data_IF_131247863076
#
_entry.id   IF_131247863076
#
_cell.length_a   1.000
_cell.length_b   1.000
_cell.length_c   1.000
_cell.angle_alpha   90.00
_cell.angle_beta   90.00
_cell.angle_gamma   90.00
#
_symmetry.space_group_name_H-M   'P 1'
#
loop_
_entity.id
_entity.type
_entity.pdbx_description
1 polymer ?
#
# COMPACT_ATOMS: atom_id res chain seq x y z
N UNK A 1 5.00 -25.34 6.00
CA UNK A 1 4.41 -24.00 6.03
C UNK A 1 4.21 -23.57 4.39
N UNK A 2 3.57 -23.99 3.89
CA UNK A 2 3.24 -24.00 2.14
C UNK A 2 3.43 -22.57 1.89
N UNK A 3 4.10 -22.14 1.11
CA UNK A 3 4.28 -20.45 0.84
C UNK A 3 3.33 -20.73 -0.57
N UNK A 4 2.18 -20.70 -0.83
CA UNK A 4 1.21 -21.36 -1.92
C UNK A 4 0.80 -19.97 -2.30
N UNK A 5 2.20 -19.33 -3.32
CA UNK A 5 1.80 -18.03 -3.91
C UNK A 5 0.42 -18.22 -4.63
N UNK A 6 -0.92 -18.42 -4.49
CA UNK A 6 -2.04 -18.65 -5.05
C UNK A 6 -2.60 -17.59 -6.03
N UNK A 7 -2.28 -16.83 -7.09
CA UNK A 7 -2.78 -15.96 -8.11
C UNK A 7 -3.63 -15.06 -8.06
N UNK A 8 -4.88 -15.83 -7.00
CA UNK A 8 -6.08 -14.96 -6.72
C UNK A 8 -6.34 -15.28 -5.39
N UNK A 9 -5.72 -14.37 -4.46
CA UNK A 9 -6.14 -14.39 -2.85
C UNK A 9 -7.84 -13.91 -2.35
N UNK A 10 -8.41 -13.83 -3.60
CA UNK A 10 -9.81 -13.44 -3.41
C UNK A 10 -11.29 -14.67 -3.82
N UNK A 11 -11.61 -14.87 -2.97
CA UNK A 11 -12.89 -15.25 -3.30
C UNK A 11 -13.82 -14.06 -3.46
N UNK A 12 -14.78 -14.44 -4.66
CA UNK A 12 -14.59 -13.17 -5.68
C UNK A 12 -15.61 -12.25 -5.38
N UNK A 13 -16.41 -12.45 -4.31
CA UNK A 13 -17.45 -11.66 -3.31
C UNK A 13 -16.85 -10.66 -2.52
N UNK A 14 -15.40 -11.04 -2.03
CA UNK A 14 -14.72 -10.04 -0.47
C UNK A 14 -14.04 -8.92 -1.60
N UNK A 15 -14.17 -8.29 -2.55
CA UNK A 15 -13.15 -7.79 -3.02
C UNK A 15 -13.91 -5.86 -2.79
N UNK A 16 -15.06 -5.86 -2.89
CA UNK A 16 -15.86 -4.65 -2.51
C UNK A 16 -15.59 -4.53 -1.07
N UNK A 17 -15.13 -4.85 -0.31
CA UNK A 17 -15.49 -5.03 1.34
C UNK A 17 -13.84 -4.78 1.20
N UNK A 18 -12.76 -5.59 0.70
CA UNK A 18 -11.24 -5.07 0.90
C UNK A 18 -10.90 -3.79 0.56
N UNK A 19 -11.67 -3.68 -0.89
CA UNK A 19 -11.28 -1.87 -1.44
C UNK A 19 -11.71 -0.91 -0.73
N UNK A 20 -13.48 -1.00 -0.24
CA UNK A 20 -13.41 0.10 0.65
C UNK A 20 -14.37 0.01 1.96
N UNK A 21 -12.88 -0.78 2.72
CA UNK A 21 -13.21 -0.91 4.39
C UNK A 21 -11.52 -1.15 4.75
N UNK A 22 -11.32 -0.28 6.07
CA UNK A 22 -10.59 -0.78 6.91
C UNK A 22 -10.78 -1.75 7.84
N UNK A 23 -9.24 -2.15 8.57
CA UNK A 23 -9.07 -2.97 9.86
C UNK A 23 -10.07 -2.12 11.02
N UNK A 24 -10.13 -0.61 10.97
CA UNK A 24 -10.48 0.15 11.92
C UNK A 24 -11.11 1.20 11.76
N UNK A 25 -11.52 1.60 10.38
CA UNK A 25 -11.74 2.54 9.86
C UNK A 25 -13.61 1.87 9.58
N UNK A 26 -14.65 2.93 9.29
CA UNK A 26 -15.70 2.75 8.58
C UNK A 26 -15.75 3.38 7.07
N UNK A 27 -16.68 2.51 6.18
CA UNK A 27 -15.93 2.74 4.71
C UNK A 27 -16.08 4.23 4.58
N UNK A 28 -17.07 5.22 4.59
CA UNK A 28 -16.94 6.48 4.24
C UNK A 28 -15.83 6.91 4.83
N UNK A 29 -15.25 6.59 6.04
CA UNK A 29 -14.18 7.60 6.81
C UNK A 29 -12.97 7.07 6.08
N UNK A 30 -12.66 5.84 5.73
CA UNK A 30 -11.53 4.91 4.84
C UNK A 30 -11.61 5.94 3.26
N UNK A 31 -12.69 6.08 2.95
CA UNK A 31 -12.70 7.01 1.44
C UNK A 31 -11.88 8.24 1.58
N UNK A 32 -12.47 9.11 2.87
CA UNK A 32 -11.80 10.36 2.97
C UNK A 32 -10.16 10.32 3.33
N UNK A 33 -9.98 9.02 3.86
CA UNK A 33 -8.84 8.55 4.19
C UNK A 33 -7.68 8.87 2.88
N UNK A 34 -8.22 7.81 2.34
CA UNK A 34 -7.69 7.57 0.38
C UNK A 34 -7.56 8.91 -0.04
N UNK A 35 -8.35 9.91 -0.51
CA UNK A 35 -8.34 10.96 -0.82
C UNK A 35 -7.59 11.86 -0.11
N UNK A 36 -7.65 12.04 1.14
CA UNK A 36 -6.62 12.52 1.66
C UNK A 36 -5.09 12.09 1.24
N UNK A 37 -4.99 11.00 1.20
CA UNK A 37 -3.53 10.05 0.26
C UNK A 37 -3.03 10.98 -0.70
N UNK A 38 -4.13 10.42 -1.61
CA UNK A 38 -4.09 10.46 -3.15
C UNK A 38 -3.40 12.39 -3.53
N UNK A 39 -4.57 13.43 -2.60
CA UNK A 39 -3.98 14.60 -2.50
C UNK A 39 -2.85 15.20 -2.35
N UNK A 40 -2.03 14.17 -0.86
CA UNK A 40 -0.80 14.49 -0.44
C UNK A 40 0.01 13.80 -1.53
N UNK A 41 0.06 12.95 -2.45
CA UNK A 41 1.28 12.68 -3.03
C UNK A 41 0.98 12.95 -4.52
N UNK A 42 -0.62 13.25 -5.03
CA UNK A 42 -0.41 14.41 -5.91
C UNK A 42 0.09 15.43 -5.87
N UNK A 43 -0.29 16.08 -5.08
CA UNK A 43 0.53 17.91 -4.51
C UNK A 43 1.67 17.70 -4.81
N UNK A 44 2.40 16.95 -3.81
CA UNK A 44 3.72 16.75 -3.81
C UNK A 44 4.26 16.62 -5.07
N UNK A 45 3.84 15.28 -6.07
CA UNK A 45 4.19 15.38 -7.23
C UNK A 45 4.28 16.72 -8.11
N UNK A 46 2.94 17.48 -8.12
CA UNK A 46 2.84 19.03 -8.54
C UNK A 46 3.67 19.59 -8.27
N UNK A 47 4.02 19.93 -6.94
CA UNK A 47 5.29 20.75 -6.77
C UNK A 47 6.64 20.13 -6.98
N UNK A 48 7.04 19.29 -7.02
CA UNK A 48 8.21 18.67 -7.76
C UNK A 48 8.47 19.28 -8.71
N UNK A 49 7.41 18.51 -9.90
CA UNK A 49 7.24 18.91 -11.34
C UNK A 49 7.54 20.86 -11.85
N UNK A 50 6.49 21.04 -10.73
CA UNK A 50 6.71 22.37 -10.89
C UNK A 50 7.89 23.29 -10.66
N UNK A 51 8.30 23.00 -9.66
CA UNK A 51 9.93 23.69 -9.07
C UNK A 51 11.09 23.15 -10.03
N UNK A 52 10.95 22.06 -10.92
CA UNK A 52 11.87 21.22 -12.04
C UNK A 52 11.81 22.10 -12.94
N UNK A 53 10.42 22.53 -13.15
CA UNK A 53 10.06 23.26 -14.86
C UNK A 53 10.72 24.68 -14.24
N UNK A 54 10.19 25.68 -12.92
CA UNK A 54 11.03 26.56 -13.04
C UNK A 54 12.58 27.02 -13.03
N UNK A 55 13.19 25.69 -12.14
CA UNK A 55 14.36 25.58 -12.16
C UNK A 55 15.01 25.25 -14.13
N UNK A 56 13.89 25.49 -15.21
CA UNK A 56 14.96 24.86 -16.17
C UNK A 56 14.76 23.38 -16.15
N UNK A 57 14.78 22.20 -15.12
CA UNK A 57 15.44 21.26 -15.36
C UNK A 57 14.60 20.10 -15.54
N UNK A 58 12.53 20.24 -15.93
CA UNK A 58 12.59 19.41 -16.23
C UNK A 58 12.57 18.13 -17.18
N UNK A 59 13.26 18.61 -17.95
CA UNK A 59 14.01 17.46 -19.07
C UNK A 59 14.56 16.27 -18.48
N UNK A 60 15.01 16.79 -17.58
CA UNK A 60 15.79 15.78 -16.67
C UNK A 60 15.07 15.47 -15.18
N UNK A 61 13.95 15.29 -15.75
CA UNK A 61 13.37 14.91 -14.38
C UNK A 61 13.21 13.69 -14.15
N UNK A 62 13.11 12.81 -14.82
CA UNK A 62 13.08 11.03 -14.76
C UNK A 62 14.32 10.54 -15.03
N UNK A 63 15.73 11.34 -14.78
CA UNK A 63 16.97 10.92 -14.33
C UNK A 63 17.18 9.79 -12.87
N UNK A 64 16.36 10.54 -11.08
CA UNK A 64 16.02 10.01 -10.15
C UNK A 64 15.14 8.86 -9.97
N UNK A 65 15.66 7.84 -9.17
CA UNK A 65 14.63 6.67 -8.75
C UNK A 65 14.04 7.25 -7.85
N UNK A 66 13.67 8.00 -6.97
CA UNK A 66 12.98 8.78 -6.62
C UNK A 66 11.81 9.02 -6.98
N UNK A 67 12.26 9.77 -7.99
CA UNK A 67 11.18 10.70 -9.09
C UNK A 67 10.19 9.12 -9.78
N UNK A 68 10.81 7.87 -10.48
CA UNK A 68 10.08 7.10 -10.34
C UNK A 68 9.36 6.64 -9.12
N UNK A 69 9.90 6.83 -8.37
CA UNK A 69 8.95 5.88 -7.37
C UNK A 69 7.49 6.73 -6.70
N UNK A 70 8.10 8.03 -6.93
CA UNK A 70 6.34 8.97 -6.61
C UNK A 70 5.74 8.87 -7.42
N UNK A 71 6.12 8.95 -9.07
CA UNK A 71 5.08 8.60 -9.83
C UNK A 71 4.62 7.47 -9.68
N UNK A 72 4.94 5.93 -9.37
CA UNK A 72 4.16 4.89 -8.97
C UNK A 72 3.08 5.07 -7.60
N UNK A 73 3.89 5.77 -6.79
CA UNK A 73 3.60 6.21 -5.64
C UNK A 73 1.96 6.93 -5.70
N UNK A 74 1.71 7.48 -6.61
CA UNK A 74 0.45 8.37 -6.93
C UNK A 74 -0.35 7.81 -8.02
N UNK A 75 0.30 6.69 -8.71
CA UNK A 75 -0.26 6.18 -9.34
C UNK A 75 -1.23 4.63 -8.18
N UNK A 76 -0.96 4.39 -7.46
CA UNK A 76 -0.91 3.37 -6.39
C UNK A 76 -2.22 4.15 -5.46
N UNK A 77 -1.77 5.56 -5.28
CA UNK A 77 -2.86 6.06 -4.33
C UNK A 77 -4.12 6.30 -4.95
N UNK A 78 -4.09 6.75 -6.36
CA UNK A 78 -5.05 7.46 -6.70
C UNK A 78 -5.89 5.90 -7.22
N UNK A 79 -5.18 4.83 -7.88
CA UNK A 79 -6.00 3.35 -7.86
C UNK A 79 -6.80 2.71 -6.68
N UNK A 80 -6.19 3.01 -5.91
CA UNK A 80 -6.68 2.48 -3.96
C UNK A 80 -8.12 3.82 -3.95
N UNK A 81 -7.90 5.19 -4.38
CA UNK A 81 -9.31 5.90 -3.94
C UNK A 81 -10.02 5.47 -5.08
N UNK A 82 -9.75 5.30 -6.71
CA UNK A 82 -11.23 4.49 -7.96
C UNK A 82 -11.51 3.68 -6.92
N UNK A 83 -10.51 2.69 -6.51
CA UNK A 83 -11.14 1.69 -5.90
C UNK A 83 -12.11 1.49 -4.84
N UNK A 84 -11.62 2.33 -3.70
CA UNK A 84 -12.40 3.17 -2.44
C UNK A 84 -13.70 3.47 -2.77
N UNK A 85 -14.11 4.18 -3.88
CA UNK A 85 -15.04 4.46 -4.29
C UNK A 85 -15.76 4.01 -5.24
N UNK A 86 -15.57 2.88 -5.68
CA UNK A 86 -16.64 1.99 -6.25
C UNK A 86 -16.93 0.84 -5.98
N UNK A 87 -15.91 0.70 -4.56
CA UNK A 87 -16.26 -0.81 -3.44
C UNK A 87 -17.19 -0.06 -2.69
N UNK A 88 -17.42 0.81 -2.37
CA UNK A 88 -18.46 1.88 -1.56
C UNK A 88 -19.76 1.96 -1.93
N UNK A 89 -20.11 2.08 -3.51
CA UNK A 89 -20.91 1.90 -3.77
C UNK A 89 -21.23 0.16 -4.33
N UNK A 90 -20.56 -0.30 -4.24
CA UNK A 90 -21.49 -1.92 -4.47
C UNK A 90 -21.56 -2.83 -3.05
N UNK A 91 -20.89 -1.95 -1.80
CA UNK A 91 -20.92 -2.25 -0.54
C UNK A 91 -22.37 -2.79 0.24
N UNK A 92 -24.00 -1.73 -0.36
CA UNK A 92 -24.96 -1.97 -0.59
C UNK A 92 -25.86 -3.69 -1.12
N UNK A 93 -25.26 -3.66 -2.02
CA UNK A 93 -25.70 -4.94 -2.78
C UNK A 93 -25.41 -6.14 -2.24
N UNK A 94 -25.95 -6.64 -1.08
CA UNK A 94 -25.88 -8.43 -0.58
C UNK A 94 -26.11 -9.24 -1.56
N UNK A 95 -26.00 -9.07 -2.87
CA UNK A 95 -26.20 -10.08 -3.85
C UNK A 95 -24.46 -10.76 -4.40
N UNK A 96 -24.27 -12.05 -3.69
CA UNK A 96 -22.75 -12.39 -4.01
C UNK A 96 -22.95 -12.46 -5.88
N UNK A 97 -23.89 -12.95 -5.99
CA UNK A 97 -24.25 -13.59 -7.63
C UNK A 97 -23.53 -12.37 -8.45
N UNK A 98 -23.90 -10.66 -8.48
CA UNK A 98 -22.92 -9.29 -8.85
C UNK A 98 -21.83 -9.73 -9.09
N UNK A 99 -21.13 -10.19 -8.45
CA UNK A 99 -19.37 -10.14 -7.98
C UNK A 99 -18.63 -11.08 -8.38
N UNK A 100 -19.32 -11.98 -9.41
CA UNK A 100 -18.47 -13.19 -10.14
C UNK A 100 -16.90 -12.85 -10.66
N UNK A 101 -16.56 -11.43 -11.04
CA UNK A 101 -15.30 -11.36 -11.66
C UNK A 101 -14.83 -9.99 -10.65
N UNK A 102 -13.50 -10.54 -10.46
CA UNK A 102 -12.49 -8.71 -9.63
C UNK A 102 -12.65 -7.94 -10.95
N UNK A 103 -13.13 -6.72 -10.56
CA UNK A 103 -12.51 -5.75 -11.88
C UNK A 103 -10.98 -5.77 -12.06
N UNK A 104 -10.46 -5.55 -13.25
CA UNK A 104 -9.33 -5.14 -13.68
C UNK A 104 -8.50 -4.23 -12.87
N UNK A 105 -9.40 -2.70 -12.59
CA UNK A 105 -9.02 -1.63 -11.67
C UNK A 105 -8.20 -2.02 -10.47
N UNK A 106 -9.30 -3.10 -10.10
CA UNK A 106 -9.37 -3.74 -8.46
C UNK A 106 -7.74 -4.53 -8.15
N UNK A 107 -7.24 -5.58 -9.60
CA UNK A 107 -5.94 -6.23 -9.52
C UNK A 107 -5.37 -5.24 -10.21
N UNK A 108 -5.14 -4.09 -10.47
CA UNK A 108 -4.56 -2.92 -11.02
C UNK A 108 -3.89 -2.61 -9.34
N UNK A 109 -4.68 -2.27 -8.91
CA UNK A 109 -4.47 -1.46 -7.82
C UNK A 109 -4.00 -2.47 -6.38
N UNK A 110 -3.81 -3.71 -6.68
CA UNK A 110 -3.23 -4.84 -5.96
C UNK A 110 -1.44 -4.89 -6.40
N UNK A 111 -1.84 -4.69 -7.51
CA UNK A 111 -0.45 -4.76 -8.23
C UNK A 111 0.62 -3.68 -8.13
N UNK A 112 -0.10 -2.22 -8.52
CA UNK A 112 0.81 -1.11 -7.60
C UNK A 112 0.74 -1.42 -6.55
N UNK A 113 0.06 -1.78 -5.50
CA UNK A 113 -0.16 -1.62 -3.98
C UNK A 113 1.07 -2.16 -3.66
N UNK A 114 1.66 -3.83 -4.34
CA UNK A 114 2.37 -4.34 -4.08
C UNK A 114 3.92 -3.72 -4.43
N UNK A 115 3.82 -2.74 -5.60
CA UNK A 115 4.91 -2.51 -6.39
C UNK A 115 5.17 -1.28 -5.19
N UNK A 116 4.49 -0.67 -4.80
CA UNK A 116 4.79 0.90 -4.43
C UNK A 116 5.69 1.00 -2.97
N UNK A 117 4.72 -0.13 -2.14
CA UNK A 117 5.06 -0.46 -1.05
C UNK A 117 6.62 -0.79 -0.61
N UNK A 118 7.18 -1.73 -1.42
CA UNK A 118 8.54 -2.09 -0.91
C UNK A 118 9.68 -0.73 -1.91
N UNK A 119 9.43 -0.44 -2.91
CA UNK A 119 9.70 0.80 -4.19
C UNK A 119 10.16 1.82 -3.15
N UNK A 120 8.85 2.24 -2.23
CA UNK A 120 9.08 3.10 -1.08
C UNK A 120 10.37 3.28 0.16
N UNK A 121 10.38 1.84 0.28
CA UNK A 121 11.30 1.50 1.13
C UNK A 121 12.64 1.26 0.84
N UNK A 122 12.71 0.76 -0.27
CA UNK A 122 14.18 1.02 -1.42
C UNK A 122 14.77 2.40 -1.76
N UNK A 123 13.60 3.14 -1.83
CA UNK A 123 14.14 4.54 -2.18
C UNK A 123 14.55 5.27 -0.82
N UNK A 124 14.30 4.85 0.29
CA UNK A 124 14.88 4.95 1.36
C UNK A 124 15.97 4.70 2.21
N UNK A 125 16.49 3.32 1.60
CA UNK A 125 17.86 2.73 1.96
C UNK A 125 18.61 3.43 0.84
N UNK A 126 18.36 3.34 -0.45
CA UNK A 126 19.04 4.05 -1.05
C UNK A 126 19.58 5.30 -1.09
N UNK A 127 18.93 6.03 -0.30
CA UNK A 127 18.93 7.43 -0.28
C UNK A 127 20.02 7.80 1.03
N UNK A 128 19.78 7.78 2.23
CA UNK A 128 20.42 7.24 3.42
C UNK A 128 21.20 6.38 3.46
N UNK A 129 20.97 5.04 2.73
CA UNK A 129 22.75 4.10 2.65
C UNK A 129 23.58 4.23 2.03
N UNK A 130 23.22 5.43 1.17
CA UNK A 130 24.14 5.48 -0.27
C UNK A 130 24.79 6.43 -0.78
N UNK A 131 23.33 7.58 -1.22
CA UNK A 131 23.81 8.30 -1.77
C UNK A 131 24.18 10.30 -0.58
N UNK A 132 22.96 10.13 0.86
CA UNK A 132 23.80 10.36 1.53
C UNK A 132 24.79 10.97 1.82
N UNK A 133 25.31 9.98 1.80
CA UNK A 133 26.78 9.74 2.54
C UNK A 133 28.27 10.47 1.46
N UNK A 134 27.61 10.50 0.33
CA UNK A 134 28.41 11.61 -1.18
C UNK A 134 28.33 12.86 -1.11
N UNK A 135 26.86 13.30 -0.45
CA UNK A 135 26.60 14.62 -0.23
C UNK A 135 26.40 15.49 1.29
N UNK A 136 26.31 14.86 2.04
CA UNK A 136 26.67 15.44 3.71
C UNK A 136 25.19 16.26 3.57
N UNK A 137 24.73 16.86 2.47
CA UNK A 137 23.56 18.01 2.79
C UNK A 137 22.19 17.15 3.08
N UNK A 138 21.87 18.33 4.13
CA UNK A 138 20.16 18.06 4.30
C UNK A 138 19.51 18.13 3.27
N UNK A 139 18.59 17.09 2.76
CA UNK A 139 17.71 17.37 1.45
C UNK A 139 16.58 18.81 1.35
N UNK A 140 16.50 19.20 0.86
CA UNK A 140 15.16 20.10 1.11
C UNK A 140 14.19 19.63 1.38
N UNK A 141 12.55 20.20 1.98
CA UNK A 141 11.92 19.95 2.32
C UNK A 141 11.11 18.83 1.01
N UNK A 142 11.19 18.82 -0.28
CA UNK A 142 10.51 17.91 -1.45
C UNK A 142 11.14 16.81 -1.04
N UNK A 143 12.70 16.58 -0.88
CA UNK A 143 14.00 15.88 -1.03
C UNK A 143 13.49 15.23 0.39
N UNK A 144 12.95 15.67 1.74
CA UNK A 144 12.92 14.87 2.31
C UNK A 144 11.97 13.65 2.38
N UNK A 145 10.43 15.09 1.87
CA UNK A 145 8.93 13.95 1.78
C UNK A 145 9.53 12.94 1.14
N UNK A 146 10.01 12.89 -0.22
CA UNK A 146 10.86 12.24 -1.24
C UNK A 146 11.44 10.72 -1.17
N UNK A 147 12.25 10.91 0.24
CA UNK A 147 13.40 10.13 0.63
C UNK A 147 12.99 9.33 2.07
N UNK A 148 11.93 9.75 2.67
CA UNK A 148 11.54 9.46 4.18
C UNK A 148 10.11 9.71 4.60
N UNK A 149 9.61 10.82 4.42
CA UNK A 149 7.79 10.68 4.53
C UNK A 149 7.10 10.08 3.51
N UNK A 150 7.42 9.83 2.30
CA UNK A 150 6.85 9.56 1.26
C UNK A 150 6.82 7.70 1.68
N UNK A 151 7.64 7.19 2.55
CA UNK A 151 7.63 5.59 2.79
C UNK A 151 6.75 5.64 4.01
N UNK A 152 6.90 6.25 5.37
CA UNK A 152 6.42 6.44 6.43
C UNK A 152 4.66 6.61 6.05
N UNK A 153 4.21 7.68 5.07
CA UNK A 153 3.15 7.70 4.94
C UNK A 153 2.40 5.90 3.99
N UNK A 154 3.12 5.16 2.56
CA UNK A 154 2.96 3.98 2.86
C UNK A 154 3.30 3.19 3.13
N UNK A 155 3.46 2.99 4.29
CA UNK A 155 3.89 2.32 5.92
C UNK A 155 2.45 2.48 6.55
N UNK A 156 2.01 3.85 6.34
CA UNK A 156 0.84 3.97 7.69
C UNK A 156 -0.27 3.35 6.46
N UNK A 157 -0.26 3.67 5.13
CA UNK A 157 -1.24 2.73 4.39
C UNK A 157 -1.50 1.65 4.50
N UNK A 158 0.08 0.78 4.18
CA UNK A 158 -0.57 -0.61 4.50
C UNK A 158 -1.22 -1.00 5.37
N UNK A 159 -0.91 -0.31 6.69
CA UNK A 159 -1.62 -1.31 7.98
C UNK A 159 -2.78 -0.87 7.98
N UNK A 160 -3.41 0.42 7.50
CA UNK A 160 -5.07 0.60 7.41
C UNK A 160 -6.06 0.09 5.88
N UNK A 161 -4.87 -0.58 4.94
CA UNK A 161 -5.46 -1.13 3.97
C UNK A 161 -5.73 -2.82 4.36
N UNK A 162 -6.63 -3.12 3.73
CA UNK A 162 -7.00 -4.56 4.10
C UNK A 162 -6.49 -5.28 2.35
N UNK A 163 -6.17 -4.38 1.36
CA UNK A 163 -5.11 -5.28 0.01
C UNK A 163 -4.94 -6.26 0.09
N UNK A 164 -4.22 -7.54 -0.47
CA UNK A 164 -3.72 -8.06 0.02
C UNK A 164 -2.08 -8.10 -0.04
N UNK A 165 -1.18 -8.26 0.09
CA UNK A 165 0.15 -8.03 -0.30
C UNK A 165 0.67 -9.44 -0.82
N UNK A 166 0.68 -9.71 -2.48
CA UNK A 166 1.20 -10.94 -2.83
C UNK A 166 2.62 -11.05 -3.79
N UNK A 167 3.15 -12.19 -3.39
CA UNK A 167 4.91 -12.64 -3.37
C UNK A 167 4.92 -12.15 -4.95
N UNK A 168 3.88 -12.72 -5.46
CA UNK A 168 3.92 -12.97 -7.38
C UNK A 168 4.16 -11.06 -8.45
N UNK A 169 3.75 -10.61 -7.16
CA UNK A 169 3.92 -9.41 -8.02
C UNK A 169 5.15 -8.74 -7.59
N UNK A 170 5.89 -9.79 -6.52
CA UNK A 170 7.50 -9.22 -6.27
C UNK A 170 8.20 -9.02 -7.46
N UNK A 171 8.29 -9.36 -8.55
CA UNK A 171 8.24 -9.68 -10.07
C UNK A 171 8.62 -8.36 -10.39
N UNK A 172 7.24 -7.69 -10.52
CA UNK A 172 7.33 -5.92 -10.71
C UNK A 172 8.27 -5.61 -9.96
N UNK A 173 8.65 -5.22 -8.90
CA UNK A 173 9.31 -4.86 -8.22
C UNK A 173 10.71 -5.07 -8.99
N UNK A 174 11.36 -6.25 -9.09
CA UNK A 174 12.51 -6.63 -9.66
C UNK A 174 12.51 -5.93 -11.23
N UNK A 175 11.39 -6.42 -12.16
CA UNK A 175 11.33 -5.28 -13.30
C UNK A 175 11.73 -4.05 -13.49
N UNK A 176 11.13 -3.16 -12.33
CA UNK A 176 11.24 -1.70 -12.14
C UNK A 176 12.47 -1.65 -11.77
N UNK A 177 13.59 -1.97 -10.96
CA UNK A 177 14.76 -2.41 -10.84
C UNK A 177 15.64 -2.47 -11.42
N UNK A 178 15.33 -3.25 -12.42
CA UNK A 178 16.37 -3.68 -13.68
C UNK A 178 16.23 -2.43 -14.42
N UNK A 179 14.67 -2.25 -14.78
CA UNK A 179 14.77 -0.88 -15.97
C UNK A 179 15.42 0.29 -15.30
N UNK A 180 15.12 0.32 -14.09
CA UNK A 180 16.04 1.73 -13.74
C UNK A 180 17.65 1.19 -13.63
N UNK A 181 18.30 0.06 -13.23
CA UNK A 181 19.78 0.10 -14.10
C UNK A 181 20.31 -0.36 -15.23
N UNK A 182 19.17 -0.37 -16.13
CA UNK A 182 19.26 -0.10 -17.53
C UNK A 182 19.27 1.35 -18.09
N UNK A 183 18.81 2.31 -17.38
CA UNK A 183 18.20 3.03 -17.38
C UNK A 183 19.57 3.96 -17.27
N UNK A 184 20.06 3.76 -15.83
CA UNK A 184 21.06 4.02 -15.68
C UNK A 184 22.26 4.02 -16.96
N UNK A 185 22.56 3.53 -17.08
CA UNK A 185 23.34 2.61 -17.62
C UNK A 185 22.71 3.83 -19.47
N UNK A 186 22.23 3.24 -19.95
CA UNK A 186 21.34 4.26 -21.01
C UNK A 186 21.40 5.58 -21.06
N UNK A 187 21.78 6.21 -19.87
CA UNK A 187 21.80 7.47 -19.54
C UNK A 187 22.97 8.08 -19.46
N UNK A 188 24.28 6.85 -19.15
CA UNK A 188 25.65 6.89 -19.30
C UNK A 188 25.95 7.33 -20.82
N UNK A 189 25.62 6.22 -21.66
CA UNK A 189 25.48 5.80 -22.90
C UNK A 189 25.50 7.28 -23.68
N UNK A 190 24.05 7.57 -23.41
CA UNK A 190 24.16 8.76 -24.28
C UNK A 190 24.55 9.99 -23.38
N UNK A 191 25.02 9.86 -22.74
CA UNK A 191 26.23 11.21 -21.86
C UNK A 191 24.88 12.65 -21.38
N UNK A 192 23.86 12.21 -21.07
CA UNK A 192 22.79 12.97 -20.10
C UNK A 192 23.38 13.35 -19.11
N UNK A 193 23.58 14.80 -19.30
CA UNK A 193 24.17 15.39 -18.06
C UNK A 193 23.26 15.44 -16.66
N UNK A 194 24.16 15.70 -16.03
CA UNK A 194 23.28 16.35 -14.39
C UNK A 194 23.09 17.35 -13.84
N UNK A 195 21.83 18.20 -13.82
CA UNK A 195 21.83 19.52 -12.92
C UNK A 195 23.01 19.68 -12.06
N UNK A 196 23.72 20.47 -12.23
CA UNK A 196 24.64 21.27 -11.64
C UNK A 196 26.05 20.35 -11.69
N UNK A 197 26.04 19.20 -12.62
CA UNK A 197 27.50 18.62 -12.90
C UNK A 197 27.94 18.18 -11.80
N UNK A 198 29.18 16.79 -12.19
CA UNK A 198 30.04 16.42 -11.34
C UNK A 198 30.68 17.73 -10.46
N UNK A 199 31.00 17.67 -8.95
CA UNK A 199 31.47 19.24 -8.51
C UNK A 199 31.42 20.72 -9.11
N UNK A 200 30.12 20.46 -9.46
CA UNK A 200 29.79 21.91 -9.61
C UNK A 200 30.07 22.72 -11.42
N UNK A 201 30.32 21.74 -12.24
CA UNK A 201 30.30 21.29 -13.57
C UNK A 201 28.90 20.25 -14.59
N UNK A 202 28.34 21.13 -15.50
CA UNK A 202 27.82 20.08 -16.09
C UNK A 202 28.91 19.43 -17.24
N UNK A 203 28.94 18.13 -16.68
CA UNK A 203 29.84 17.66 -17.84
C UNK A 203 28.96 16.40 -18.44
N UNK A 204 28.40 15.99 -19.34
CA UNK A 204 28.02 15.41 -19.94
C UNK A 204 28.32 13.76 -19.39
N UNK A 205 29.48 13.42 -18.95
CA UNK A 205 30.04 12.25 -18.36
C UNK A 205 29.15 12.03 -17.05
N UNK A 206 28.44 13.01 -16.19
CA UNK A 206 28.30 12.61 -14.87
C UNK A 206 27.21 11.73 -14.27
N UNK A 207 28.12 10.91 -13.59
CA UNK A 207 26.67 9.42 -13.59
C UNK A 207 26.11 10.44 -12.66
N UNK A 208 24.69 9.47 -12.35
CA UNK A 208 23.31 10.18 -11.92
C UNK A 208 23.24 9.94 -10.49
N UNK A 209 24.18 8.19 -10.13
CA UNK A 209 24.58 8.43 -8.66
C UNK A 209 26.36 7.78 -8.64
N UNK A 210 26.76 7.96 -7.60
CA UNK A 210 28.74 7.61 -7.74
C UNK A 210 28.83 6.10 -7.77
N UNK A 211 27.40 5.27 -6.79
CA UNK A 211 27.08 3.73 -6.75
C UNK A 211 26.72 3.17 -7.87
N UNK A 212 26.36 4.47 -9.28
CA UNK A 212 25.87 3.63 -10.39
C UNK A 212 26.98 4.70 -11.92
N UNK A 213 28.03 4.65 -11.14
CA UNK A 213 29.41 5.24 -11.94
C UNK A 213 29.59 4.47 -12.95
N UNK A 214 29.04 4.11 -13.95
CA UNK A 214 28.97 3.64 -15.41
C UNK A 214 31.01 3.62 -15.99
N UNK A 215 31.89 4.98 -15.71
CA UNK A 215 32.63 4.92 -16.01
C UNK A 215 33.80 3.79 -14.82
N UNK A 216 33.42 3.64 -14.21
CA UNK A 216 33.72 2.45 -12.77
C UNK A 216 33.26 1.30 -13.25
N UNK A 217 32.51 -0.27 -13.67
CA UNK A 217 31.99 -0.62 -14.19
C UNK A 217 31.68 -1.78 -13.19
N UNK A 218 32.97 -1.97 -12.42
CA UNK A 218 32.92 -2.42 -11.16
C UNK A 218 32.21 -2.19 -10.08
N UNK A 219 32.55 -1.09 -9.88
CA UNK A 219 31.03 -0.53 -9.01
C UNK A 219 29.98 -0.60 -9.34
N UNK A 220 29.74 -0.22 -10.59
CA UNK A 220 28.28 -0.03 -10.77
C UNK A 220 27.54 -1.66 -10.93
N UNK A 221 28.37 -2.40 -11.27
CA UNK A 221 28.03 -3.72 -11.55
C UNK A 221 27.82 -4.51 -9.75
N UNK A 222 28.78 -4.12 -9.04
CA UNK A 222 28.08 -4.61 -7.44
C UNK A 222 27.20 -4.16 -7.35
N UNK A 223 27.16 -2.68 -7.18
CA UNK A 223 25.66 -1.88 -6.76
C UNK A 223 24.87 -2.63 -7.54
N UNK A 224 24.57 -2.91 -8.56
CA UNK A 224 23.49 -3.43 -9.57
C UNK A 224 22.96 -4.98 -9.13
N UNK A 225 24.13 -5.51 -8.46
CA UNK A 225 23.95 -6.77 -8.15
C UNK A 225 23.54 -6.83 -6.73
N UNK A 226 23.98 -5.70 -6.06
CA UNK A 226 23.17 -5.92 -4.40
C UNK A 226 21.90 -5.16 -4.75
N UNK A 227 21.69 -4.46 -5.14
CA UNK A 227 19.98 -3.76 -5.70
C UNK A 227 19.30 -4.76 -5.78
N UNK A 228 19.44 -5.78 -6.83
CA UNK A 228 18.75 -6.97 -7.39
C UNK A 228 18.55 -7.92 -5.86
N UNK A 229 19.86 -8.24 -5.48
CA UNK A 229 19.34 -9.13 -3.87
C UNK A 229 18.55 -8.72 -3.06
N UNK A 230 18.65 -7.05 -2.80
CA UNK A 230 17.85 -6.32 -1.57
C UNK A 230 16.30 -6.14 -1.86
N UNK A 231 16.10 -6.83 -2.95
CA UNK A 231 14.36 -7.31 -4.17
C UNK A 231 13.57 -8.29 -3.27
N UNK A 232 14.29 -9.56 -3.32
CA UNK A 232 13.49 -10.25 -2.46
C UNK A 232 13.74 -10.27 -1.15
N UNK A 233 14.45 -9.91 -0.58
CA UNK A 233 14.59 -9.75 0.68
C UNK A 233 13.56 -8.53 1.31
N UNK A 234 13.15 -7.45 0.86
CA UNK A 234 12.42 -6.57 0.22
C UNK A 234 10.98 -6.73 1.06
N UNK A 235 10.74 -7.53 -0.75
CA UNK A 235 9.35 -8.30 -0.64
C UNK A 235 9.53 -9.26 0.59
N UNK A 236 10.06 -10.06 0.81
CA UNK A 236 9.75 -10.92 1.83
C UNK A 236 9.24 -10.04 3.24
N UNK A 237 10.02 -8.81 4.01
CA UNK A 237 9.99 -8.38 4.71
C UNK A 237 8.27 -7.71 4.59
N UNK A 238 7.72 -7.19 3.53
CA UNK A 238 6.86 -6.60 3.14
C UNK A 238 5.63 -7.91 3.56
N UNK A 239 6.18 -9.11 2.60
CA UNK A 239 4.81 -10.27 3.05
C UNK A 239 4.74 -10.79 4.74
N UNK A 240 5.26 -10.80 5.33
CA UNK A 240 5.63 -10.52 6.95
C UNK A 240 4.84 -9.55 7.72
N UNK A 241 5.05 -8.34 6.93
CA UNK A 241 4.44 -6.99 7.82
C UNK A 241 2.85 -7.25 7.25
N UNK A 242 2.21 -7.89 5.96
CA UNK A 242 0.94 -7.95 5.66
C UNK A 242 0.36 -9.36 6.54
N UNK A 243 1.15 -9.85 6.66
CA UNK A 243 0.81 -11.40 7.09
C UNK A 243 0.57 -10.97 8.65
N UNK A 244 1.39 -10.54 9.65
CA UNK A 244 1.28 -9.81 11.07
C UNK A 244 -0.31 -8.84 10.93
N UNK A 245 -0.26 -8.03 9.88
CA UNK A 245 -1.40 -7.08 9.71
C UNK A 245 -2.99 -8.27 9.90
N UNK A 246 -2.82 -8.85 8.92
CA UNK A 246 -3.98 -9.74 8.49
C UNK A 246 -4.06 -10.99 10.00
N UNK A 247 -2.93 -10.91 10.47
CA UNK A 247 -3.36 -12.00 11.95
C UNK A 247 -4.37 -10.92 13.10
N UNK A 248 -3.86 -9.88 13.17
CA UNK A 248 -4.31 -8.73 13.98
C UNK A 248 -6.06 -8.33 13.58
N UNK A 249 -5.92 -8.59 12.04
CA UNK A 249 -7.46 -8.07 12.20
C UNK A 249 -8.42 -9.39 11.51
N UNK A 250 -7.97 -10.58 11.49
CA UNK A 250 -8.42 -11.60 12.06
C UNK A 250 -8.76 -12.31 13.69
N UNK A 251 -7.99 -11.77 13.91
CA UNK A 251 -7.94 -11.28 15.82
C UNK A 251 -9.15 -10.37 16.23
N UNK A 252 -9.28 -9.44 16.14
CA UNK A 252 -10.56 -8.41 15.61
C UNK A 252 -11.66 -8.99 15.23
N UNK A 253 -11.93 -9.88 14.12
CA UNK A 253 -13.20 -10.10 13.73
C UNK A 253 -13.60 -11.18 14.60
N UNK A 254 -12.53 -12.19 15.20
CA UNK A 254 -13.08 -13.30 16.44
C UNK A 254 -13.77 -12.79 17.45
N UNK A 255 -13.06 -12.10 18.03
CA UNK A 255 -13.43 -11.33 19.22
C UNK A 255 -14.77 -10.58 19.13
N UNK A 256 -15.30 -9.81 17.46
CA UNK A 256 -16.58 -9.09 17.02
C UNK A 256 -17.50 -10.15 17.35
N UNK A 257 -17.37 -11.58 16.34
CA UNK A 257 -18.00 -12.95 16.21
C UNK A 257 -18.93 -13.11 18.18
N UNK A 258 -17.39 -13.33 18.66
CA UNK A 258 -17.66 -13.88 19.84
C UNK A 258 -18.58 -12.94 20.58
N UNK A 259 -18.69 -11.73 20.50
CA UNK A 259 -19.49 -10.41 21.25
C UNK A 259 -20.79 -11.01 20.67
N UNK A 260 -20.95 -11.12 19.65
CA UNK A 260 -22.13 -10.69 18.56
C UNK A 260 -23.01 -12.28 18.90
N UNK A 261 -22.13 -13.24 19.12
CA UNK A 261 -22.76 -15.05 19.45
C UNK A 261 -23.12 -15.14 21.36
N UNK A 262 -22.87 -14.06 21.94
CA UNK A 262 -22.99 -13.69 23.42
C UNK A 262 -23.87 -13.18 23.66
N UNK A 263 -24.50 -11.83 23.00
CA UNK A 263 -25.28 -10.86 22.70
C UNK A 263 -26.59 -12.03 22.46
N UNK A 264 -26.32 -12.23 21.51
CA UNK A 264 -27.76 -13.91 21.02
C UNK A 264 -27.78 -14.40 21.80
N UNK A 265 -27.26 -14.90 22.75
CA UNK A 265 -27.49 -16.35 23.72
C UNK A 265 -28.12 -15.33 25.02
N UNK A 266 -27.61 -14.26 25.47
CA UNK A 266 -28.20 -12.99 26.41
C UNK A 266 -30.18 -12.80 26.05
N UNK A 267 -30.00 -12.63 24.55
CA UNK A 267 -30.96 -12.02 23.91
C UNK A 267 -32.03 -13.57 24.14
N UNK A 268 -31.58 -14.38 23.75
CA UNK A 268 -32.21 -15.76 23.75
C UNK A 268 -32.87 -16.27 25.28
N UNK A 269 -31.81 -16.25 26.03
CA UNK A 269 -32.30 -15.93 27.41
C UNK A 269 -33.57 -15.62 28.29
N UNK A 270 -32.81 -14.40 27.76
CA UNK A 270 -34.24 -12.94 28.15
C UNK A 270 -35.67 -13.30 27.54
N UNK A 271 -35.76 -14.29 26.55
CA UNK A 271 -36.91 -14.20 25.89
C UNK A 271 -37.34 -15.96 26.62
N UNK A 272 -36.81 -16.69 26.88
CA UNK A 272 -37.47 -17.66 27.55
C UNK A 272 -37.52 -17.25 29.05
N UNK A 273 -36.62 -16.59 29.21
CA UNK A 273 -37.49 -16.19 30.61
C UNK A 273 -38.60 -15.73 31.18
N UNK A 274 -38.78 -14.74 29.50
CA UNK A 274 -40.16 -13.69 30.07
C UNK A 274 -41.28 -15.00 29.24
N UNK A 275 -40.96 -15.87 28.27
CA UNK A 275 -41.91 -16.97 28.22
C UNK A 275 -42.34 -17.93 29.73
N UNK A 276 -41.12 -17.77 30.31
CA UNK A 276 -41.58 -18.77 31.60
C UNK A 276 -42.23 -17.76 32.62
N UNK A 277 -41.74 -17.13 32.52
CA UNK A 277 -43.02 -15.77 33.20
C UNK A 277 -44.59 -15.60 32.97
N UNK A 278 -44.77 -15.52 31.95
CA UNK A 278 -46.09 -15.68 31.15
C UNK A 278 -47.05 -17.01 31.23
N UNK A 279 -46.02 -17.97 31.25
CA UNK A 279 -46.66 -19.31 31.45
C UNK A 279 -46.92 -19.79 33.04
N UNK A 280 -46.16 -18.88 34.04
CA UNK A 280 -46.71 -19.13 35.25
C UNK A 280 -47.70 -18.33 35.85
N UNK A 281 -48.26 -17.57 34.90
CA UNK A 281 -48.68 -16.55 35.18
C UNK A 281 -50.30 -16.57 34.96
N UNK A 282 -50.14 -17.51 33.66
CA UNK A 282 -51.36 -18.34 32.87
C UNK A 282 -51.66 -19.65 34.16
N UNK A 283 -50.84 -20.15 34.93
CA UNK A 283 -50.97 -20.90 35.38
C UNK A 283 -51.68 -20.68 37.19
N UNK A 284 -51.26 -19.34 37.27
CA UNK A 284 -51.81 -18.59 38.44
C UNK A 284 -52.95 -18.08 38.33
N UNK A 285 -53.49 -17.77 37.17
CA UNK A 285 -54.58 -17.29 36.69
C UNK A 285 -55.93 -18.43 36.86
N UNK A 286 -55.41 -19.43 36.44
CA UNK A 286 -56.33 -20.54 36.26
C UNK A 286 -57.06 -21.15 37.50
N UNK A 287 -55.78 -21.26 38.39
CA UNK A 287 -56.28 -21.72 40.32
C UNK A 287 -57.08 -21.28 40.52
N UNK A 288 -56.86 -19.53 40.24
CA UNK A 288 -58.07 -18.49 41.14
C UNK A 288 -59.82 -19.05 40.29
N UNK A 289 -60.03 -19.34 38.84
CA UNK A 289 -61.04 -19.43 38.57
C UNK A 289 -61.75 -21.10 38.80
N UNK A 290 -61.19 -21.44 39.98
CA UNK A 290 -61.24 -23.16 40.50
C UNK A 290 -61.97 -23.00 41.47
N UNK A 291 -62.02 -21.82 42.10
CA UNK A 291 -62.64 -21.90 43.88
C UNK A 291 -63.78 -20.96 43.46
N UNK A 292 -64.53 -20.78 42.71
CA UNK A 292 -66.22 -20.25 42.75
C UNK A 292 -67.28 -21.66 42.51
#
# INVERSE_FOLDING_TARGET
MELSCSLSPWENWEWPRAVATSSCMQPKSYFYFRMLWALIFLGHLCADVLLNAYDGQIQLYFLTLSRWALLVQVADNMSQLYCAASGLEALPTNNPKEFEDVPDAVSTAVALFTLSQPLSFLVVVWYWGVQHWDHQEMPSYLGFFLHFISWILQLISLMFCRLPFTCSHGGWLLAFVVGFIVWSYVHYYLRIGMPGGCQGYMQPDCPMYSALDWHKPQVAVVTAFCALVAVPVVVFLYNILAKLRGLSSARSSLLEIDKKRRLEREAQQARELEALKAALEEEQGCCFCRCR
#
